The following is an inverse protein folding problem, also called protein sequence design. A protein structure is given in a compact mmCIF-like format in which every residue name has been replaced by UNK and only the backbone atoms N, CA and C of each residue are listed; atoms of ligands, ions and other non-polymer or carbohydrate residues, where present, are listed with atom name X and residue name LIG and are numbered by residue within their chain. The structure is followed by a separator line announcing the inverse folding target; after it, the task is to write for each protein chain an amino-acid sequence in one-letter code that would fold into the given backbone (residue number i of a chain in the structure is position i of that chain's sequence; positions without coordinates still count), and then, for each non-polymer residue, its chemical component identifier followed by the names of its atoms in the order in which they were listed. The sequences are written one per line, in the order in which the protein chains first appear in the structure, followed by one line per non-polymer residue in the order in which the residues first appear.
data_IF_373225378015
#
_entry.id   IF_373225378015
#
_cell.length_a   1.000
_cell.length_b   1.000
_cell.length_c   1.000
_cell.angle_alpha   90.00
_cell.angle_beta   90.00
_cell.angle_gamma   90.00
#
_symmetry.space_group_name_H-M   'P 1'
#
loop_
_entity.id
_entity.type
_entity.pdbx_description
1 polymer ?
#
# COMPACT_ATOMS: atom_id res chain seq x y z
N UNK A 1 -13.65 19.29 -22.84
CA UNK A 1 -12.47 18.15 -23.14
C UNK A 1 -12.19 18.40 -25.38
N UNK A 2 -11.42 18.08 -25.55
CA UNK A 2 -11.63 17.48 -26.92
C UNK A 2 -12.60 16.43 -27.53
N UNK A 3 -13.92 16.47 -28.20
CA UNK A 3 -14.74 15.35 -28.09
C UNK A 3 -14.32 14.62 -29.34
N UNK A 4 -13.59 14.49 -30.17
CA UNK A 4 -12.60 13.61 -31.24
C UNK A 4 -12.11 12.57 -30.57
N UNK A 5 -11.50 13.02 -29.69
CA UNK A 5 -10.28 12.55 -28.69
C UNK A 5 -10.99 11.27 -27.87
N UNK A 6 -11.94 11.96 -26.96
CA UNK A 6 -12.81 11.35 -26.28
C UNK A 6 -13.72 9.82 -26.80
N UNK A 7 -14.12 10.41 -28.16
CA UNK A 7 -14.79 9.58 -28.67
C UNK A 7 -14.53 8.71 -29.22
N UNK A 8 -12.84 9.00 -29.71
CA UNK A 8 -11.71 7.47 -29.86
C UNK A 8 -11.28 6.84 -28.77
N UNK A 9 -11.23 7.54 -27.89
CA UNK A 9 -10.57 6.72 -26.17
C UNK A 9 -11.91 5.70 -25.98
N UNK A 10 -13.14 6.02 -25.82
CA UNK A 10 -14.43 5.54 -25.43
C UNK A 10 -14.83 4.72 -26.56
N UNK A 11 -14.35 4.62 -28.05
CA UNK A 11 -14.49 3.11 -29.02
C UNK A 11 -13.10 2.14 -28.63
N UNK A 12 -12.17 2.61 -28.40
CA UNK A 12 -10.69 1.75 -27.69
C UNK A 12 -11.31 1.09 -26.54
N UNK A 13 -11.60 1.70 -25.72
CA UNK A 13 -12.04 0.91 -24.17
C UNK A 13 -13.49 0.21 -24.61
N UNK A 14 -13.99 0.56 -25.61
CA UNK A 14 -15.44 -0.74 -26.15
C UNK A 14 -15.07 -1.92 -26.15
N UNK A 15 -13.90 -1.83 -27.32
CA UNK A 15 -13.38 -3.03 -27.89
C UNK A 15 -12.72 -3.56 -27.18
N UNK A 16 -11.63 -3.03 -26.31
CA UNK A 16 -11.19 -4.12 -25.19
C UNK A 16 -11.73 -4.35 -23.62
N UNK A 17 -13.33 -4.26 -24.09
CA UNK A 17 -13.92 -3.96 -22.82
C UNK A 17 -13.70 -5.31 -22.32
N UNK A 18 -13.71 -6.39 -23.07
CA UNK A 18 -13.91 -8.07 -22.86
C UNK A 18 -12.45 -8.08 -22.34
N UNK A 19 -11.34 -7.66 -22.50
CA UNK A 19 -10.14 -7.94 -22.16
C UNK A 19 -10.11 -7.45 -20.95
N UNK A 20 -10.36 -5.77 -20.71
CA UNK A 20 -10.17 -5.64 -19.37
C UNK A 20 -11.08 -5.90 -17.97
N UNK A 21 -12.30 -6.80 -18.48
CA UNK A 21 -13.00 -7.32 -17.43
C UNK A 21 -12.89 -9.38 -17.53
N UNK A 22 -12.00 -9.45 -18.06
CA UNK A 22 -11.58 -11.04 -17.87
C UNK A 22 -11.60 -11.08 -16.48
N UNK A 23 -10.76 -12.49 -16.42
CA UNK A 23 -10.47 -12.58 -14.50
C UNK A 23 -8.80 -12.62 -14.64
N UNK A 24 -8.08 -12.28 -15.43
CA UNK A 24 -6.62 -11.75 -15.46
C UNK A 24 -6.54 -10.65 -15.06
N UNK A 25 -7.52 -9.64 -15.53
CA UNK A 25 -7.44 -7.64 -15.50
C UNK A 25 -8.55 -7.55 -14.30
N UNK A 26 -9.80 -8.16 -14.84
CA UNK A 26 -10.81 -7.92 -13.66
C UNK A 26 -10.79 -7.11 -13.34
N UNK A 27 -10.75 -5.63 -14.07
CA UNK A 27 -10.71 -4.25 -13.67
C UNK A 27 -12.09 -3.89 -12.93
N UNK A 28 -13.28 -4.68 -13.17
CA UNK A 28 -14.94 -4.57 -12.29
C UNK A 28 -14.61 -4.47 -10.68
N UNK A 29 -13.40 -4.52 -10.04
CA UNK A 29 -12.88 -5.26 -9.12
C UNK A 29 -12.96 -3.93 -8.10
N UNK A 30 -12.98 -2.55 -9.10
CA UNK A 30 -13.33 -1.06 -8.28
C UNK A 30 -15.17 -1.09 -7.40
N UNK A 31 -15.79 -1.67 -8.42
CA UNK A 31 -17.20 -1.47 -8.24
C UNK A 31 -17.37 -2.50 -6.98
N UNK A 32 -16.67 -3.47 -7.07
CA UNK A 32 -16.86 -4.80 -6.00
C UNK A 32 -16.16 -3.97 -4.52
N UNK A 33 -14.84 -3.61 -4.93
CA UNK A 33 -14.21 -2.72 -3.38
C UNK A 33 -15.32 -1.30 -2.68
N UNK A 34 -15.98 -0.82 -3.86
CA UNK A 34 -16.67 0.39 -3.19
C UNK A 34 -17.83 -0.08 -2.85
N UNK A 35 -18.38 -1.10 -2.91
CA UNK A 35 -19.66 -1.77 -2.81
C UNK A 35 -19.74 -2.55 -1.51
N UNK A 36 -18.64 -3.08 -1.23
CA UNK A 36 -18.41 -3.76 -0.31
C UNK A 36 -17.85 -2.73 0.62
N UNK A 37 -17.47 -2.00 0.48
CA UNK A 37 -16.91 -0.46 1.62
C UNK A 37 -18.38 0.15 2.17
N UNK A 38 -19.19 0.35 0.96
CA UNK A 38 -20.60 1.01 1.65
C UNK A 38 -21.29 -0.04 2.27
N UNK A 39 -21.32 -1.38 2.64
CA UNK A 39 -22.24 -2.22 3.14
C UNK A 39 -21.61 -1.97 4.69
N UNK A 40 -20.43 -2.48 4.78
CA UNK A 40 -20.00 -2.13 6.05
C UNK A 40 -19.74 -1.09 6.55
N UNK A 41 -19.35 0.05 6.05
CA UNK A 41 -19.10 1.63 6.38
C UNK A 41 -20.03 1.86 7.77
N UNK A 42 -19.62 2.63 8.59
CA UNK A 42 -20.43 3.18 9.63
C UNK A 42 -19.52 4.06 10.65
N UNK A 43 -19.52 5.05 10.24
CA UNK A 43 -18.53 6.46 11.04
C UNK A 43 -19.09 5.93 12.98
N UNK A 44 -19.87 6.25 12.87
CA UNK A 44 -20.50 6.01 14.25
C UNK A 44 -20.41 4.13 15.11
N UNK A 45 -20.24 3.46 14.30
CA UNK A 45 -19.93 1.53 14.62
C UNK A 45 -18.92 2.28 16.08
N UNK A 46 -19.76 1.50 17.09
CA UNK A 46 -18.67 1.28 18.44
C UNK A 46 -17.19 0.95 18.23
N UNK A 47 -16.97 -0.13 17.31
CA UNK A 47 -15.47 -0.76 17.07
C UNK A 47 -15.20 -0.03 15.65
N UNK A 48 -14.93 1.38 15.53
CA UNK A 48 -14.66 2.34 14.60
C UNK A 48 -13.52 1.12 13.74
N UNK A 49 -12.09 1.18 14.23
CA UNK A 49 -10.87 0.52 14.11
C UNK A 49 -11.38 -0.73 13.19
N UNK A 50 -12.06 -1.72 13.56
CA UNK A 50 -12.64 -2.76 12.91
C UNK A 50 -13.53 -2.98 11.90
N UNK A 51 -14.49 -2.04 12.16
CA UNK A 51 -15.11 -1.35 11.19
C UNK A 51 -14.73 -0.52 10.03
N UNK A 52 -13.86 0.05 9.87
CA UNK A 52 -12.74 0.12 9.03
C UNK A 52 -11.80 -0.37 8.57
N UNK A 53 -11.69 -1.65 9.08
CA UNK A 53 -10.62 -2.48 8.48
C UNK A 53 -11.31 -3.23 7.86
N UNK A 54 -12.85 -3.59 8.22
CA UNK A 54 -13.52 -4.23 7.47
C UNK A 54 -13.90 -4.03 6.03
N UNK A 55 -14.96 -2.59 6.24
CA UNK A 55 -15.20 -1.76 5.08
C UNK A 55 -13.70 -1.72 3.77
N UNK A 56 -12.60 -1.77 4.31
CA UNK A 56 -11.40 -1.95 3.57
C UNK A 56 -11.00 -2.87 2.78
N UNK A 57 -11.34 -3.91 3.50
CA UNK A 57 -10.97 -5.34 3.34
C UNK A 57 -10.38 -5.86 1.46
N UNK A 58 -11.91 -5.04 0.73
CA UNK A 58 -12.50 -5.84 -0.28
C UNK A 58 -11.32 -4.17 -1.45
N UNK A 59 -10.30 -3.48 -0.79
CA UNK A 59 -9.49 -2.42 -1.75
C UNK A 59 -8.38 -2.35 -2.44
N UNK A 60 -8.21 -4.02 -2.48
CA UNK A 60 -6.93 -4.51 -3.33
C UNK A 60 -5.86 -3.49 -3.33
N UNK A 61 -5.71 -3.51 -4.11
CA UNK A 61 -3.84 -2.05 -4.52
C UNK A 61 -4.81 -0.79 -5.29
N UNK A 62 -5.94 -0.52 -4.74
CA UNK A 62 -6.79 0.73 -4.72
C UNK A 62 -5.97 1.92 -3.87
N UNK A 63 -6.02 0.95 -2.43
CA UNK A 63 -5.53 2.42 -1.25
C UNK A 63 -4.19 1.89 -0.76
N UNK A 64 -4.18 0.67 -0.72
CA UNK A 64 -2.59 0.27 0.05
C UNK A 64 -2.00 -0.91 -0.94
N UNK A 65 -1.10 -0.93 -1.19
CA UNK A 65 0.11 -1.80 -1.96
C UNK A 65 0.76 -2.45 -0.58
N UNK A 66 2.17 -2.95 -2.17
CA UNK A 66 3.49 -3.53 -1.31
C UNK A 66 4.22 -2.59 -0.72
N UNK A 67 3.98 -1.70 -1.09
CA UNK A 67 4.72 -0.23 -1.17
C UNK A 67 4.18 0.65 0.51
N UNK A 68 2.98 1.34 0.61
CA UNK A 68 2.37 2.15 1.17
C UNK A 68 1.19 1.16 1.45
N UNK A 69 0.69 1.31 3.01
CA UNK A 69 -0.48 1.30 3.29
C UNK A 69 -1.19 1.93 4.20
N UNK A 70 -1.44 3.24 3.96
CA UNK A 70 -2.51 4.02 4.59
C UNK A 70 -3.70 3.37 5.22
N UNK A 71 -4.80 2.97 4.54
CA UNK A 71 -5.53 1.92 5.99
C UNK A 71 -5.57 1.20 6.82
N UNK A 72 -3.93 0.48 6.48
CA UNK A 72 -3.79 -0.23 8.01
C UNK A 72 -2.81 0.86 8.78
N UNK A 73 -2.32 1.62 8.48
CA UNK A 73 -2.25 3.15 9.09
C UNK A 73 -3.04 3.62 10.00
N UNK A 74 -4.41 3.78 10.01
CA UNK A 74 -5.92 4.17 10.16
C UNK A 74 -6.22 2.66 11.12
N UNK A 75 -6.02 1.95 11.06
CA UNK A 75 -6.36 0.37 11.83
C UNK A 75 -5.27 0.27 12.93
N UNK A 76 -3.86 0.11 12.24
CA UNK A 76 -2.84 0.55 13.68
C UNK A 76 -3.30 1.68 14.84
N UNK A 77 -3.80 2.39 14.34
CA UNK A 77 -4.36 3.85 15.88
C UNK A 77 -4.89 3.83 16.41
N UNK A 78 -6.60 2.82 15.42
CA UNK A 78 -7.46 2.65 16.02
C UNK A 78 -7.03 1.45 17.28
N UNK A 79 -6.25 0.64 17.26
CA UNK A 79 -5.59 -0.43 18.28
C UNK A 79 -5.07 0.02 19.17
N UNK A 80 -4.62 1.31 19.21
CA UNK A 80 -3.79 1.90 20.42
C UNK A 80 -4.51 1.83 21.77
N UNK A 81 -6.03 2.66 21.58
CA UNK A 81 -7.09 2.55 22.67
C UNK A 81 -8.02 3.42 22.31
N UNK A 82 -9.18 3.09 23.32
CA UNK A 82 -10.29 3.80 23.01
C UNK A 82 -10.35 5.17 22.85
N UNK A 83 -9.51 5.70 23.25
CA UNK A 83 -9.04 7.72 23.12
C UNK A 83 -8.85 7.86 21.78
N UNK A 84 -7.18 7.13 21.54
CA UNK A 84 -7.05 7.31 20.11
C UNK A 84 -7.78 6.70 19.12
N UNK A 85 -9.02 5.69 19.16
CA UNK A 85 -9.57 5.80 18.06
C UNK A 85 -10.73 6.48 17.96
N UNK A 86 -11.12 7.40 19.22
CA UNK A 86 -12.39 8.37 19.03
C UNK A 86 -11.55 9.74 18.31
N UNK A 87 -10.46 9.69 18.78
CA UNK A 87 -9.57 10.82 18.04
C UNK A 87 -9.51 11.21 16.29
N UNK A 88 -9.23 9.47 15.75
CA UNK A 88 -9.63 9.40 14.69
C UNK A 88 -10.52 9.16 14.06
N UNK A 89 -11.35 8.96 14.34
CA UNK A 89 -13.50 8.96 14.18
C UNK A 89 -13.22 10.54 14.55
N UNK A 90 -13.11 11.30 15.13
CA UNK A 90 -13.01 12.97 15.09
C UNK A 90 -12.59 13.16 14.00
N UNK A 91 -11.30 13.00 13.58
CA UNK A 91 -10.43 13.82 11.74
C UNK A 91 -11.87 13.07 10.79
N UNK A 92 -12.04 11.85 10.69
CA UNK A 92 -13.17 11.88 9.82
C UNK A 92 -14.70 12.81 9.68
N UNK A 93 -14.63 12.71 11.26
CA UNK A 93 -15.84 13.45 11.33
C UNK A 93 -15.73 14.77 10.41
N UNK A 94 -14.08 15.50 10.84
CA UNK A 94 -14.03 17.01 10.52
C UNK A 94 -13.19 16.83 8.87
N UNK A 95 -13.12 15.36 8.44
CA UNK A 95 -12.83 15.36 6.86
C UNK A 95 -14.26 15.57 5.71
N UNK A 96 -15.18 14.96 6.84
CA UNK A 96 -16.73 14.65 6.23
C UNK A 96 -17.45 15.99 5.85
N UNK A 97 -17.21 16.81 6.98
CA UNK A 97 -17.95 18.24 7.33
C UNK A 97 -18.49 18.86 5.79
N UNK A 98 -19.59 19.11 6.04
CA UNK A 98 -20.35 19.88 4.88
C UNK A 98 -19.78 21.15 4.08
N UNK A 99 -19.38 21.01 2.59
CA UNK A 99 -18.50 22.43 2.12
C UNK A 99 -18.93 23.01 1.52
N UNK A 100 -20.68 22.83 1.47
CA UNK A 100 -21.06 23.24 0.43
C UNK A 100 -20.95 23.11 -0.62
N UNK A 101 -20.26 22.50 -1.56
CA UNK A 101 -19.69 21.97 -3.01
C UNK A 101 -18.12 22.84 -3.00
N UNK A 102 -17.78 23.41 -2.02
CA UNK A 102 -16.40 24.62 -2.17
C UNK A 102 -15.32 22.81 -2.73
N UNK A 103 -14.86 22.88 -3.42
CA UNK A 103 -13.81 21.49 -3.23
C UNK A 103 -12.42 22.02 -3.17
N UNK A 104 -12.30 23.50 -2.86
CA UNK A 104 -10.85 23.95 -2.40
C UNK A 104 -10.97 24.00 -0.71
N UNK A 105 -11.97 23.88 -0.17
CA UNK A 105 -11.86 23.49 1.43
C UNK A 105 -12.09 22.34 1.58
N UNK A 106 -12.27 21.32 0.46
CA UNK A 106 -12.40 20.05 0.63
C UNK A 106 -11.35 19.86 0.48
N UNK A 107 -10.26 20.33 -0.61
CA UNK A 107 -8.78 20.00 -0.67
C UNK A 107 -8.20 20.07 1.06
N UNK A 108 -8.12 21.87 1.36
CA UNK A 108 -7.60 21.98 2.84
C UNK A 108 -8.29 21.10 4.09
N UNK A 109 -9.30 20.24 4.01
CA UNK A 109 -10.20 19.19 4.54
C UNK A 109 -9.02 17.86 4.58
N UNK A 110 -8.72 18.05 3.37
CA UNK A 110 -7.64 16.45 2.95
C UNK A 110 -6.29 16.94 3.44
N UNK A 111 -5.93 17.86 3.08
CA UNK A 111 -4.43 17.84 3.61
C UNK A 111 -4.50 17.62 5.53
N UNK A 112 -5.33 18.78 6.12
CA UNK A 112 -5.70 19.07 7.34
C UNK A 112 -5.79 17.32 8.26
N UNK A 113 -6.62 16.45 7.35
CA UNK A 113 -6.89 15.58 7.37
C UNK A 113 -5.57 14.66 7.81
N UNK A 114 -4.62 14.38 6.44
CA UNK A 114 -3.09 14.10 6.71
C UNK A 114 -2.33 14.06 7.30
N UNK A 115 -2.10 15.54 7.73
CA UNK A 115 -1.49 15.94 8.40
C UNK A 115 -1.56 15.80 10.16
N UNK A 116 -2.82 15.80 10.18
CA UNK A 116 -3.20 15.55 11.85
C UNK A 116 -3.42 13.70 12.13
N UNK A 117 -3.57 13.18 11.02
CA UNK A 117 -3.53 11.74 11.80
C UNK A 117 -1.86 11.03 11.25
N UNK A 118 -0.88 11.88 10.35
CA UNK A 118 0.20 11.27 10.38
C UNK A 118 1.13 12.00 11.72
N UNK A 119 0.62 12.96 12.44
CA UNK A 119 0.89 13.56 13.31
C UNK A 119 0.64 12.07 14.65
N UNK A 120 -0.26 11.86 14.68
CA UNK A 120 -0.32 10.98 15.49
C UNK A 120 0.16 9.69 15.12
N UNK A 121 0.01 9.22 13.85
CA UNK A 121 1.28 8.08 13.31
C UNK A 121 2.58 8.02 14.00
N UNK A 122 3.26 9.33 13.58
CA UNK A 122 4.52 9.44 14.57
C UNK A 122 4.71 9.54 15.79
N UNK A 123 3.55 9.82 16.83
CA UNK A 123 3.89 10.33 18.01
C UNK A 123 3.77 8.54 18.27
N UNK A 124 2.89 7.85 17.88
CA UNK A 124 2.82 6.57 17.99
C UNK A 124 4.15 5.39 17.81
N UNK A 125 4.26 5.54 16.36
CA UNK A 125 5.44 5.08 15.79
C UNK A 125 6.45 5.77 14.61
N UNK A 126 7.21 6.43 15.61
CA UNK A 126 7.97 7.81 14.85
C UNK A 126 8.53 6.33 13.66
N UNK A 127 8.63 7.29 12.81
CA UNK A 127 9.50 6.96 11.49
C UNK A 127 8.82 5.38 10.11
N UNK A 128 7.57 5.02 10.46
CA UNK A 128 6.71 4.09 9.99
C UNK A 128 5.63 4.59 8.43
N UNK A 129 6.82 5.38 7.74
CA UNK A 129 6.23 6.44 7.40
C UNK A 129 5.19 5.22 5.80
N UNK A 130 5.46 4.29 5.59
CA UNK A 130 4.70 2.93 5.24
C UNK A 130 2.91 3.13 5.29
N UNK A 131 2.79 3.65 6.71
CA UNK A 131 1.12 4.16 7.71
C UNK A 131 1.33 5.84 7.08
N UNK A 132 1.80 6.54 6.33
CA UNK A 132 1.88 7.87 6.52
C UNK A 132 0.30 8.01 5.21
N UNK A 133 -0.52 8.73 5.53
CA UNK A 133 -1.45 9.27 4.70
C UNK A 133 -0.51 10.77 4.04
N UNK A 134 -1.17 10.28 2.56
CA UNK A 134 -0.81 11.18 1.44
C UNK A 134 -2.67 12.14 0.95
N UNK A 135 -2.70 12.75 -0.14
CA UNK A 135 -3.48 13.28 -0.47
C UNK A 135 -4.20 12.29 -1.35
N UNK A 136 -3.37 11.66 -2.10
CA UNK A 136 -4.24 10.33 -2.77
C UNK A 136 -4.58 8.95 -2.02
N UNK A 137 -3.89 8.72 -1.20
CA UNK A 137 -5.06 7.75 0.26
C UNK A 137 -6.22 8.71 0.60
N UNK A 138 -6.30 9.81 1.24
CA UNK A 138 -7.49 10.62 1.27
C UNK A 138 -8.79 10.93 0.37
N UNK A 139 -8.49 11.32 -0.83
CA UNK A 139 -9.40 11.03 -2.16
C UNK A 139 -9.88 9.63 -1.93
N UNK A 140 -8.99 8.52 -2.07
CA UNK A 140 -9.48 7.24 -2.37
C UNK A 140 -10.91 7.13 -0.96
N UNK A 141 -10.15 7.46 0.30
CA UNK A 141 -11.11 7.37 1.05
C UNK A 141 -12.67 8.19 1.31
N UNK A 142 -12.66 9.33 0.47
CA UNK A 142 -13.10 10.28 0.22
C UNK A 142 -14.56 9.58 -0.83
N UNK A 143 -13.89 8.98 -1.82
CA UNK A 143 -14.45 8.10 -3.16
C UNK A 143 -15.33 6.95 -3.12
N UNK A 144 -14.89 6.40 -1.67
CA UNK A 144 -15.46 5.19 -1.25
C UNK A 144 -16.37 5.46 -0.19
N UNK A 145 -16.45 6.52 0.74
CA UNK A 145 -17.56 6.87 1.69
C UNK A 145 -18.50 7.84 1.19
N UNK A 146 -18.53 8.36 -0.12
CA UNK A 146 -18.96 9.10 -1.00
C UNK A 146 -19.16 9.43 -2.23
N UNK A 147 -19.38 8.08 -2.80
CA UNK A 147 -18.86 8.09 -4.57
C UNK A 147 -19.32 8.84 -5.15
N UNK A 148 -20.53 9.51 -4.81
CA UNK A 148 -21.27 10.82 -5.64
C UNK A 148 -20.80 11.60 -5.78
N UNK A 149 -19.98 12.20 -4.78
CA UNK A 149 -19.30 13.46 -4.54
C UNK A 149 -18.12 13.40 -4.57
N UNK A 150 -17.81 12.34 -4.88
CA UNK A 150 -16.41 12.42 -4.84
C UNK A 150 -15.52 11.32 -6.06
N UNK A 151 -13.99 11.49 -6.43
CA UNK A 151 -13.75 10.99 -7.87
C UNK A 151 -12.21 9.87 -7.50
N UNK A 152 -12.41 8.97 -7.28
CA UNK A 152 -10.73 7.98 -7.35
C UNK A 152 -10.29 8.73 -7.60
N UNK A 153 -8.64 8.93 -7.23
CA UNK A 153 -7.42 10.04 -8.03
C UNK A 153 -6.22 8.76 -8.01
N UNK A 154 -5.90 8.81 -9.24
CA UNK A 154 -4.19 8.70 -9.42
C UNK A 154 -3.19 9.54 -10.18
N UNK A 155 -2.75 10.78 -9.90
CA UNK A 155 -1.85 11.28 -10.39
C UNK A 155 -1.16 11.32 -11.95
N UNK A 156 -0.77 10.13 -12.19
CA UNK A 156 -0.49 9.63 -13.46
C UNK A 156 -1.01 9.25 -14.28
N UNK A 157 -2.24 8.61 -14.48
CA UNK A 157 -3.16 8.08 -15.08
C UNK A 157 -4.04 9.69 -15.60
N UNK A 158 -4.46 10.50 -14.37
CA UNK A 158 -5.57 11.71 -14.43
C UNK A 158 -4.63 12.71 -15.10
N UNK A 159 -3.21 12.95 -15.08
CA UNK A 159 -2.09 13.84 -16.07
C UNK A 159 -2.20 13.47 -17.72
N UNK A 160 -2.00 11.70 -17.84
CA UNK A 160 -2.01 11.29 -19.19
C UNK A 160 -3.37 11.27 -19.67
N UNK A 161 -4.57 11.44 -18.97
CA UNK A 161 -5.66 11.11 -19.17
C UNK A 161 -6.53 13.17 -19.89
N UNK A 162 -5.45 13.91 -18.95
CA UNK A 162 -6.00 15.42 -19.35
C UNK A 162 -5.14 15.46 -20.50
N UNK A 163 -4.21 15.11 -21.16
CA UNK A 163 -3.03 15.47 -22.36
C UNK A 163 -4.00 14.93 -23.47
N UNK A 164 -4.33 13.38 -23.27
CA UNK A 164 -5.09 12.63 -24.22
C UNK A 164 -6.13 13.05 -24.95
N UNK A 165 -7.05 13.48 -23.56
CA UNK A 165 -8.44 14.10 -23.70
C UNK A 165 -8.22 15.75 -24.07
N UNK A 166 -6.93 16.51 -24.56
CA UNK A 166 -6.42 18.10 -24.30
C UNK A 166 -7.68 18.85 -23.46
N UNK A 167 -7.64 18.32 -22.23
CA UNK A 167 -8.78 18.91 -21.19
C UNK A 167 -8.26 20.51 -21.20
N UNK A 168 -7.45 21.05 -21.01
CA UNK A 168 -6.97 22.05 -21.69
C UNK A 168 -6.19 22.76 -20.25
N UNK A 169 -6.76 22.46 -19.28
CA UNK A 169 -6.20 23.24 -17.62
C UNK A 169 -5.12 22.30 -17.35
N UNK A 170 -4.31 22.29 -16.42
CA UNK A 170 -3.37 22.55 -15.72
C UNK A 170 -3.80 21.31 -14.13
N UNK A 171 -4.01 20.48 -13.96
CA UNK A 171 -4.38 19.75 -13.01
C UNK A 171 -3.50 19.89 -11.95
N UNK A 172 -1.92 20.22 -11.97
CA UNK A 172 -0.98 20.38 -11.04
C UNK A 172 -0.61 18.76 -11.27
N UNK A 173 0.78 19.25 -9.39
CA UNK A 173 1.20 18.06 -8.89
C UNK A 173 1.97 18.38 -7.64
N UNK A 174 1.90 17.38 -6.95
CA UNK A 174 2.86 17.79 -5.71
C UNK A 174 1.61 18.91 -4.45
N UNK A 175 2.54 19.75 -4.31
CA UNK A 175 2.23 21.21 -3.87
C UNK A 175 0.75 22.01 -4.61
N UNK A 176 1.53 21.92 -5.85
CA UNK A 176 0.60 22.30 -6.67
C UNK A 176 -1.01 21.93 -7.42
N UNK A 177 -0.85 20.93 -6.99
CA UNK A 177 -2.25 19.86 -7.38
C UNK A 177 -3.98 21.00 -6.33
N UNK A 178 -4.36 20.22 -7.97
CA UNK A 178 -5.89 21.50 -8.08
C UNK A 178 -7.48 20.39 -8.20
N UNK A 179 -7.44 19.82 -7.25
CA UNK A 179 -8.76 18.97 -6.43
C UNK A 179 -9.83 19.74 -7.42
N UNK A 180 -9.63 21.07 -7.41
CA UNK A 180 -11.03 21.50 -7.88
C UNK A 180 -11.26 21.31 -9.95
N UNK A 181 -10.20 21.38 -9.73
CA UNK A 181 -9.09 21.30 -11.84
C UNK A 181 -9.55 19.65 -11.87
N UNK A 182 -9.10 18.64 -11.44
CA UNK A 182 -8.98 17.47 -11.40
C UNK A 182 -10.81 17.34 -11.27
N UNK A 183 -11.52 17.55 -10.46
CA UNK A 183 -13.05 17.12 -10.18
C UNK A 183 -13.70 17.65 -11.67
N UNK A 184 -13.44 18.91 -12.11
CA UNK A 184 -14.02 19.26 -12.79
C UNK A 184 -14.24 18.39 -14.21
N UNK A 185 -12.73 17.74 -14.66
CA UNK A 185 -12.24 17.13 -15.73
C UNK A 185 -13.07 15.76 -15.49
N UNK A 186 -13.45 15.10 -14.51
CA UNK A 186 -13.84 13.89 -13.86
C UNK A 186 -15.03 14.04 -14.42
N UNK A 187 -16.09 15.04 -13.78
CA UNK A 187 -17.50 15.49 -13.55
C UNK A 187 -17.65 15.67 -15.52
N UNK A 188 -16.92 16.41 -16.38
CA UNK A 188 -16.98 16.84 -17.87
C UNK A 188 -16.94 14.83 -18.58
N UNK A 189 -16.05 14.24 -17.75
CA UNK A 189 -16.01 12.56 -18.50
C UNK A 189 -16.88 12.28 -18.19
N UNK A 190 -17.83 11.75 -16.89
CA UNK A 190 -18.64 11.50 -16.38
C UNK A 190 -20.15 12.10 -16.84
N UNK A 191 -20.01 12.85 -17.25
CA UNK A 191 -21.30 13.57 -18.20
C UNK A 191 -21.48 13.32 -19.62
N UNK A 192 -19.99 12.86 -20.46
CA UNK A 192 -19.89 11.89 -21.93
C UNK A 192 -20.12 10.97 -21.72
N UNK A 193 -19.48 9.96 -20.41
CA UNK A 193 -20.30 8.67 -20.34
C UNK A 193 -21.70 8.45 -20.21
N UNK A 194 -22.42 9.22 -19.23
CA UNK A 194 -23.65 9.01 -19.48
C UNK A 194 -24.15 9.20 -20.76
N UNK A 195 -24.16 9.58 -22.01
CA UNK A 195 -24.62 10.24 -23.28
C UNK A 195 -24.29 8.97 -24.35
N UNK A 196 -23.62 8.06 -23.80
CA UNK A 196 -22.95 6.47 -24.48
C UNK A 196 -23.88 5.65 -24.42
N UNK A 197 -24.72 5.30 -24.83
CA UNK A 197 -25.33 4.53 -24.41
C UNK A 197 -24.51 3.03 -24.28
N UNK A 198 -24.08 2.66 -25.55
CA UNK A 198 -23.00 1.50 -25.38
C UNK A 198 -22.11 1.54 -24.15
N UNK A 199 -21.43 2.44 -23.76
CA UNK A 199 -20.79 2.34 -22.69
C UNK A 199 -22.12 1.87 -21.43
N UNK A 200 -22.42 2.92 -21.16
CA UNK A 200 -23.51 2.30 -20.24
C UNK A 200 -24.02 0.74 -20.04
N UNK A 201 -24.76 0.19 -21.25
CA UNK A 201 -25.25 -1.38 -21.93
C UNK A 201 -23.94 -2.12 -21.07
N UNK A 202 -22.59 -2.06 -21.63
CA UNK A 202 -21.60 -2.61 -21.41
C UNK A 202 -21.38 -2.97 -19.59
N UNK A 203 -21.57 -1.75 -18.96
CA UNK A 203 -21.24 -1.30 -17.66
C UNK A 203 -22.25 -2.58 -17.04
N UNK A 204 -23.60 -1.66 -17.40
CA UNK A 204 -25.06 -2.72 -16.69
C UNK A 204 -25.07 -4.42 -16.97
N UNK A 205 -24.64 -4.38 -18.01
CA UNK A 205 -24.59 -6.24 -18.31
C UNK A 205 -23.61 -6.99 -17.39
N UNK A 206 -22.43 -6.08 -17.02
CA UNK A 206 -21.52 -6.73 -16.47
C UNK A 206 -21.57 -6.43 -14.96
N UNK A 207 -22.31 -5.60 -14.21
CA UNK A 207 -22.82 -5.39 -12.81
C UNK A 207 -24.14 -6.25 -12.86
N UNK A 208 -25.26 -6.52 -13.36
CA UNK A 208 -25.90 -7.66 -13.58
C UNK A 208 -25.31 -8.75 -13.42
N UNK A 209 -24.35 -9.36 -14.21
CA UNK A 209 -23.48 -10.54 -14.13
C UNK A 209 -23.00 -11.01 -12.32
N UNK A 210 -22.66 -9.79 -12.28
CA UNK A 210 -21.65 -9.81 -11.20
C UNK A 210 -22.97 -10.01 -9.94
N UNK A 211 -24.18 -8.87 -9.98
CA UNK A 211 -24.84 -9.40 -8.88
C UNK A 211 -25.63 -11.06 -8.74
N UNK A 212 -25.84 -11.88 -9.52
CA UNK A 212 -26.29 -12.98 -9.97
C UNK A 212 -25.66 -13.94 -9.54
N UNK A 213 -24.68 -13.61 -9.14
CA UNK A 213 -23.55 -14.49 -8.38
C UNK A 213 -23.40 -14.52 -6.89
N UNK A 214 -23.45 -12.87 -6.40
CA UNK A 214 -23.69 -12.75 -5.56
C UNK A 214 -24.45 -13.19 -4.51
N UNK A 215 -24.62 -14.02 -3.20
CA UNK A 215 -25.40 -14.41 -2.70
C UNK A 215 -26.37 -13.37 -1.73
N UNK A 216 -25.76 -12.26 -1.74
CA UNK A 216 -26.21 -11.23 -0.79
C UNK A 216 -27.34 -10.12 -1.43
N UNK A 217 -28.60 -10.51 -1.61
CA UNK A 217 -29.59 -9.81 -1.90
C UNK A 217 -29.73 -7.98 -1.32
N UNK A 218 -29.00 -7.89 -0.62
CA UNK A 218 -28.99 -6.38 0.11
C UNK A 218 -28.06 -5.73 -0.28
N UNK A 219 -28.32 -4.35 -0.78
CA UNK A 219 -26.94 -3.81 -1.63
C UNK A 219 -26.49 -4.34 -2.71
N UNK A 220 -27.24 -4.44 -3.82
CA UNK A 220 -26.66 -5.29 -4.83
C UNK A 220 -25.30 -4.12 -5.48
N UNK A 221 -24.42 -4.57 -6.17
CA UNK A 221 -23.61 -3.65 -6.86
C UNK A 221 -24.51 -2.80 -8.10
N UNK A 222 -25.05 -3.52 -8.54
CA UNK A 222 -25.98 -2.61 -9.50
C UNK A 222 -26.62 -1.56 -8.95
N UNK A 223 -26.76 -1.31 -7.53
CA UNK A 223 -27.44 -0.06 -6.76
C UNK A 223 -26.11 0.78 -6.55
N UNK A 224 -24.71 0.09 -6.88
CA UNK A 224 -23.42 1.24 -6.02
C UNK A 224 -23.76 2.81 -6.62
N UNK A 225 -23.48 3.46 -5.20
CA UNK A 225 -23.39 5.07 -5.23
C UNK A 225 -22.39 5.00 -6.30
N UNK A 226 -22.38 6.42 -6.74
CA UNK A 226 -21.18 7.20 -7.88
C UNK A 226 -20.72 6.50 -9.33
N UNK A 227 -21.93 5.50 -9.62
CA UNK A 227 -21.47 4.82 -10.83
C UNK A 227 -20.50 5.27 -11.87
N UNK A 228 -21.32 6.62 -11.77
CA UNK A 228 -20.44 7.32 -12.97
C UNK A 228 -19.43 7.90 -12.87
N UNK A 229 -18.88 7.93 -11.44
CA UNK A 229 -17.77 8.24 -10.63
C UNK A 229 -16.37 7.35 -11.00
N UNK A 230 -17.21 6.28 -10.41
CA UNK A 230 -16.29 4.73 -10.38
C UNK A 230 -15.70 4.69 -11.90
N UNK A 231 -16.78 5.17 -13.05
CA UNK A 231 -17.04 4.31 -14.36
C UNK A 231 -15.87 5.98 -14.87
N UNK A 232 -15.76 7.07 -14.37
CA UNK A 232 -14.77 7.89 -14.81
C UNK A 232 -13.09 7.68 -14.66
N UNK A 233 -13.31 6.94 -13.25
CA UNK A 233 -12.11 6.88 -12.57
C UNK A 233 -11.37 5.92 -13.89
N UNK A 234 -11.91 4.89 -13.67
CA UNK A 234 -11.99 3.24 -14.19
C UNK A 234 -11.33 3.55 -15.99
N UNK A 235 -12.17 4.30 -16.58
CA UNK A 235 -11.82 5.20 -18.13
C UNK A 235 -10.74 5.56 -17.80
N UNK A 236 -10.17 6.46 -17.04
CA UNK A 236 -8.96 7.01 -16.92
C UNK A 236 -7.67 6.15 -16.64
N UNK A 237 -8.26 5.33 -15.40
CA UNK A 237 -7.03 5.05 -15.54
C UNK A 237 -6.85 3.10 -16.40
N UNK A 238 -7.71 2.84 -17.42
CA UNK A 238 -7.76 1.63 -18.07
C UNK A 238 -6.75 2.25 -19.46
N UNK A 239 -7.54 3.44 -19.88
CA UNK A 239 -6.29 4.24 -20.80
C UNK A 239 -4.90 4.32 -20.62
N UNK A 240 -4.54 4.38 -19.41
CA UNK A 240 -3.12 4.65 -19.32
C UNK A 240 -2.64 3.03 -19.11
N UNK A 241 -3.44 2.06 -18.22
CA UNK A 241 -2.47 0.71 -17.97
C UNK A 241 -2.40 0.10 -18.81
N UNK A 242 -3.75 0.47 -19.99
CA UNK A 242 -3.25 -0.48 -21.28
C UNK A 242 -3.37 0.09 -22.64
N UNK A 243 -2.57 1.38 -22.34
CA UNK A 243 -1.99 2.19 -23.74
C UNK A 243 -3.28 2.32 -24.92
N UNK A 244 -4.35 2.95 -24.24
CA UNK A 244 -5.63 3.33 -25.00
C UNK A 244 -6.08 4.85 -25.90
N UNK A 245 -4.76 5.14 -25.55
CA UNK A 245 -4.35 6.47 -26.49
C UNK A 245 -3.86 6.47 -27.95
N UNK A 246 -3.40 4.97 -28.12
CA UNK A 246 -1.99 4.59 -28.97
C UNK A 246 -2.28 5.48 -30.39
N UNK A 247 -3.46 5.50 -30.77
CA UNK A 247 -3.54 6.10 -32.13
C UNK A 247 -4.68 7.51 -32.50
N UNK A 248 -4.78 7.96 -30.69
CA UNK A 248 -5.16 9.56 -30.72
C UNK A 248 -4.19 10.03 -31.46
N UNK A 249 -4.32 11.28 -31.86
CA UNK A 249 -3.43 12.24 -32.53
C UNK A 249 -3.32 13.18 -31.36
N UNK A 250 -2.39 13.08 -30.26
CA UNK A 250 -2.56 14.27 -29.33
C UNK A 250 -1.69 15.48 -29.56
N UNK A 251 -1.90 16.65 -29.69
CA UNK A 251 -0.94 17.63 -29.98
C UNK A 251 -0.32 17.60 -29.11
N UNK A 252 1.51 17.18 -29.33
CA UNK A 252 2.66 17.56 -28.44
C UNK A 252 2.41 19.09 -27.89
N UNK A 253 1.70 19.30 -26.86
CA UNK A 253 2.60 20.16 -25.69
C UNK A 253 3.72 20.03 -25.71
N UNK A 254 4.52 21.28 -25.60
CA UNK A 254 6.20 20.68 -25.96
C UNK A 254 6.71 19.94 -24.84
N UNK A 255 7.19 19.25 -24.86
CA UNK A 255 7.64 17.48 -24.28
C UNK A 255 8.36 18.74 -23.17
N UNK A 256 8.06 17.78 -22.01
CA UNK A 256 8.78 17.97 -20.58
C UNK A 256 10.53 17.23 -21.74
N UNK A 257 11.32 18.39 -21.23
CA UNK A 257 12.54 18.22 -22.02
C UNK A 257 13.03 16.42 -21.33
N UNK A 258 13.67 15.63 -22.27
CA UNK A 258 13.75 14.57 -21.92
C UNK A 258 14.95 14.07 -20.69
N UNK A 259 15.25 15.40 -19.77
CA UNK A 259 15.58 15.89 -18.78
C UNK A 259 14.92 15.70 -17.58
N UNK A 260 13.67 16.26 -17.87
CA UNK A 260 12.53 16.21 -16.64
C UNK A 260 11.79 15.02 -16.67
N UNK A 261 11.85 14.55 -18.07
CA UNK A 261 11.10 12.86 -17.75
C UNK A 261 11.87 11.83 -17.19
N UNK A 262 13.27 11.96 -17.49
CA UNK A 262 14.20 11.60 -16.53
C UNK A 262 14.30 11.51 -14.98
N UNK A 263 13.95 12.76 -14.86
CA UNK A 263 14.07 13.46 -13.56
C UNK A 263 12.91 12.36 -12.54
N UNK A 264 11.68 12.51 -13.61
CA UNK A 264 10.66 11.69 -13.14
C UNK A 264 10.23 10.54 -12.99
N UNK A 265 11.21 9.66 -13.56
CA UNK A 265 11.15 8.24 -13.96
C UNK A 265 12.19 7.87 -12.78
N UNK A 266 13.88 8.40 -12.94
CA UNK A 266 14.54 8.56 -11.46
C UNK A 266 13.71 9.02 -9.93
N UNK A 267 12.51 10.08 -10.09
CA UNK A 267 12.28 9.94 -8.51
C UNK A 267 10.90 9.03 -8.41
N UNK A 268 10.53 8.20 -9.29
CA UNK A 268 9.46 6.87 -9.05
C UNK A 268 10.28 5.89 -8.78
N UNK A 269 11.42 5.51 -9.26
CA UNK A 269 12.67 4.56 -8.55
C UNK A 269 13.41 4.88 -7.22
N UNK A 270 13.39 6.04 -6.97
CA UNK A 270 13.88 6.30 -5.50
C UNK A 270 12.74 5.99 -4.80
N UNK A 271 11.48 6.28 -4.96
CA UNK A 271 10.62 6.23 -3.90
C UNK A 271 10.18 4.38 -3.96
N UNK A 272 10.33 3.44 -4.88
CA UNK A 272 10.26 2.26 -5.28
C UNK A 272 11.23 1.69 -4.49
N UNK A 273 12.46 1.80 -4.37
CA UNK A 273 13.73 1.62 -3.59
C UNK A 273 13.42 2.26 -2.56
N UNK A 274 13.09 3.00 -2.02
CA UNK A 274 12.40 3.99 -0.42
C UNK A 274 11.75 2.65 -0.04
N UNK A 275 11.02 2.20 -0.42
CA UNK A 275 10.06 1.11 -0.14
C UNK A 275 10.31 -0.09 0.47
N UNK A 276 11.42 -0.56 -0.61
CA UNK A 276 11.50 -1.77 -0.38
C UNK A 276 12.87 -1.99 0.37
N UNK A 277 13.56 -0.75 0.81
CA UNK A 277 14.31 -0.52 2.47
C UNK A 277 13.80 -1.02 3.47
N UNK A 278 12.44 0.21 3.31
CA UNK A 278 11.90 0.10 4.59
C UNK A 278 10.82 -1.39 5.06
N UNK A 279 10.38 -1.90 3.69
CA UNK A 279 10.06 -3.28 4.44
C UNK A 279 11.32 -3.87 4.53
N UNK A 280 12.22 -4.04 4.16
CA UNK A 280 12.97 -5.21 4.63
C UNK A 280 13.53 -4.05 6.25
N UNK A 281 13.13 -3.56 6.61
CA UNK A 281 13.86 -2.77 7.93
C UNK A 281 12.56 -3.94 8.82
N UNK A 282 11.14 -3.70 8.32
CA UNK A 282 9.95 -3.90 9.43
C UNK A 282 10.24 -5.24 9.59
N UNK A 283 10.89 -6.24 8.53
CA UNK A 283 11.31 -7.75 8.32
C UNK A 283 12.32 -8.04 9.43
N UNK A 284 13.64 -7.01 9.74
CA UNK A 284 14.06 -6.84 10.66
C UNK A 284 13.87 -7.00 11.87
N UNK A 285 12.47 -6.17 12.39
CA UNK A 285 12.02 -5.89 13.43
C UNK A 285 11.21 -6.84 13.57
N UNK A 286 10.72 -7.41 12.93
CA UNK A 286 9.59 -8.88 12.96
C UNK A 286 10.67 -10.25 13.43
N UNK A 287 11.53 -9.82 12.74
CA UNK A 287 12.78 -10.93 12.99
C UNK A 287 13.43 -10.80 14.76
N UNK A 288 13.59 -9.47 15.00
CA UNK A 288 14.36 -9.01 16.13
C UNK A 288 13.10 -9.21 17.12
N UNK A 289 11.78 -8.78 17.09
CA UNK A 289 10.82 -9.22 18.01
C UNK A 289 10.94 -10.64 18.54
N UNK A 290 11.17 -11.38 17.16
CA UNK A 290 10.80 -12.79 17.39
C UNK A 290 12.28 -13.87 18.39
N UNK A 291 13.38 -13.10 18.18
CA UNK A 291 14.67 -13.68 18.90
C UNK A 291 14.64 -13.45 20.51
N UNK A 292 14.20 -11.70 20.65
CA UNK A 292 13.41 -11.76 22.09
C UNK A 292 12.11 -12.71 22.68
N UNK A 293 11.57 -13.41 21.84
CA UNK A 293 10.18 -13.95 22.25
C UNK A 293 11.25 -15.36 22.48
N UNK A 294 12.22 -15.88 21.61
CA UNK A 294 13.16 -17.07 21.36
C UNK A 294 14.35 -16.66 21.68
N UNK A 295 15.06 -16.38 23.07
CA UNK A 295 16.03 -16.75 23.97
C UNK A 295 17.08 -17.43 23.78
N UNK A 296 18.15 -17.20 23.30
CA UNK A 296 19.15 -18.47 23.68
C UNK A 296 19.20 -19.42 24.76
N UNK A 297 19.03 -20.31 24.91
CA UNK A 297 18.65 -21.93 26.40
C UNK A 297 19.75 -21.08 26.75
N UNK A 298 20.02 -21.38 28.33
CA UNK A 298 21.13 -21.72 29.26
C UNK A 298 21.38 -23.01 29.03
N UNK A 299 22.95 -23.74 28.67
CA UNK A 299 23.29 -24.47 28.58
C UNK A 299 24.42 -24.49 29.49
N UNK A 300 24.57 -24.01 30.38
CA UNK A 300 25.47 -23.69 32.03
C UNK A 300 25.03 -25.28 32.44
N UNK A 301 26.50 -25.92 33.00
CA UNK A 301 26.09 -27.45 33.21
C UNK A 301 26.05 -28.76 32.72
N UNK A 302 25.26 -28.24 31.61
CA UNK A 302 24.78 -29.30 30.17
C UNK A 302 26.16 -29.55 29.56
N UNK A 303 26.28 -31.24 29.20
CA UNK A 303 27.24 -31.69 28.38
C UNK A 303 27.05 -31.66 26.83
N UNK A 304 27.97 -31.25 26.04
CA UNK A 304 27.82 -30.63 24.46
C UNK A 304 29.31 -31.59 24.29
N UNK A 305 28.85 -31.46 22.89
CA UNK A 305 29.97 -32.55 21.69
C UNK A 305 30.53 -31.59 21.16
N UNK A 306 31.85 -31.45 20.91
CA UNK A 306 32.67 -30.41 19.57
C UNK A 306 33.31 -32.02 19.00
N UNK A 307 33.17 -30.81 17.89
CA UNK A 307 34.10 -32.10 16.32
C UNK A 307 35.11 -32.28 16.70
N UNK A 308 36.09 -31.40 17.20
CA UNK A 308 37.29 -31.85 17.42
C UNK A 308 37.22 -32.17 18.69
N UNK A 309 36.67 -31.41 20.08
CA UNK A 309 37.07 -32.38 21.48
C UNK A 309 36.54 -32.88 21.82
N UNK A 310 35.67 -33.42 21.07
CA UNK A 310 35.25 -34.82 21.99
C UNK A 310 33.82 -33.58 22.73
N UNK A 311 33.64 -34.99 23.93
CA UNK A 311 32.33 -34.38 24.92
C UNK A 311 33.55 -33.45 25.93
N UNK A 312 32.34 -32.07 25.93
CA UNK A 312 32.93 -31.48 27.39
C UNK A 312 31.55 -30.67 27.68
N UNK A 313 32.10 -29.91 28.85
CA UNK A 313 30.90 -29.36 30.37
C UNK A 313 31.00 -28.08 29.80
N UNK A 314 29.69 -27.49 29.70
CA UNK A 314 29.76 -25.80 30.29
C UNK A 314 29.64 -25.35 31.32
N UNK A 315 30.90 -24.75 31.48
CA UNK A 315 31.07 -23.91 33.05
C UNK A 315 30.62 -22.22 32.67
N UNK A 316 30.17 -22.06 31.78
CA UNK A 316 30.32 -20.73 31.94
C UNK A 316 29.10 -20.37 30.98
N UNK A 317 27.94 -19.41 30.45
CA UNK A 317 27.26 -18.75 29.56
C UNK A 317 26.96 -17.12 29.74
N UNK A 318 27.64 -16.52 28.83
CA UNK A 318 27.57 -14.75 29.37
C UNK A 318 27.05 -14.56 27.85
N UNK A 319 25.81 -14.49 28.05
CA UNK A 319 24.59 -14.07 26.68
C UNK A 319 24.97 -15.12 25.40
N UNK A 320 25.57 -14.23 24.50
CA UNK A 320 26.12 -15.76 23.64
C UNK A 320 27.66 -15.89 23.55
N UNK A 321 28.00 -15.73 24.15
CA UNK A 321 29.25 -16.09 24.74
C UNK A 321 29.72 -17.74 25.41
N UNK A 322 29.87 -18.63 25.21
CA UNK A 322 29.59 -19.79 25.95
C UNK A 322 31.27 -20.11 26.48
N UNK A 323 31.83 -20.68 27.05
CA UNK A 323 32.67 -21.30 27.83
C UNK A 323 32.97 -22.90 28.03
N UNK A 324 33.14 -23.63 27.35
CA UNK A 324 32.97 -25.44 27.59
C UNK A 324 34.63 -25.91 27.74
N UNK A 325 34.65 -26.51 29.22
CA UNK A 325 35.85 -27.10 29.43
C UNK A 325 35.88 -28.86 29.12
N UNK A 326 36.53 -29.01 28.09
CA UNK A 326 37.27 -30.51 27.45
C UNK A 326 38.35 -31.36 28.24
N UNK A 327 38.63 -32.28 27.66
CA UNK A 327 39.87 -32.55 28.56
C UNK A 327 41.24 -31.91 28.08
N UNK A 328 40.84 -31.61 26.45
CA UNK A 328 41.83 -30.73 26.11
C UNK A 328 42.23 -29.34 26.72
N UNK A 329 41.50 -29.16 27.96
CA UNK A 329 41.12 -27.73 28.31
C UNK A 329 40.18 -26.54 27.73
N UNK A 330 39.83 -25.85 28.38
CA UNK A 330 38.77 -25.00 28.36
C UNK A 330 38.60 -23.83 26.92
N UNK A 331 37.72 -23.96 26.12
CA UNK A 331 37.27 -23.42 24.88
C UNK A 331 36.48 -22.34 24.78
N UNK A 332 36.30 -21.51 23.86
CA UNK A 332 35.06 -20.55 23.95
C UNK A 332 34.54 -20.25 22.69
N UNK A 333 33.09 -20.48 22.90
CA UNK A 333 32.42 -20.58 21.59
C UNK A 333 31.72 -19.12 21.54
N UNK A 334 30.55 -19.34 19.91
CA UNK A 334 29.81 -18.00 20.12
C UNK A 334 28.53 -18.40 19.20
N UNK A 335 27.15 -18.40 20.15
CA UNK A 335 25.83 -18.90 19.61
C UNK A 335 25.45 -17.68 19.20
N UNK A 336 24.17 -18.13 18.60
CA UNK A 336 23.70 -19.64 18.37
C UNK A 336 25.05 -20.29 16.91
N UNK A 337 25.84 -19.46 16.28
CA UNK A 337 26.69 -20.12 15.33
C UNK A 337 27.41 -21.54 15.40
N UNK A 338 27.96 -21.23 16.72
CA UNK A 338 28.77 -22.89 17.04
C UNK A 338 27.52 -24.31 17.10
N UNK A 339 26.84 -23.80 17.29
CA UNK A 339 25.60 -24.94 16.99
C UNK A 339 25.02 -25.28 15.63
N UNK A 340 24.68 -23.87 14.95
CA UNK A 340 23.79 -23.70 13.78
C UNK A 340 24.87 -24.50 12.78
N UNK A 341 25.85 -23.91 13.05
CA UNK A 341 27.52 -24.70 11.81
C UNK A 341 28.02 -26.08 12.33
N UNK A 342 27.28 -26.75 12.93
CA UNK A 342 27.67 -28.34 13.30
C UNK A 342 28.96 -28.42 14.52
N UNK A 343 29.30 -27.14 15.11
CA UNK A 343 30.24 -27.43 15.78
C UNK A 343 30.47 -27.66 17.23
N UNK A 344 29.65 -27.71 17.74
CA UNK A 344 28.65 -27.76 18.73
C UNK A 344 27.32 -29.03 18.59
N UNK A 345 27.00 -30.44 18.80
CA UNK A 345 26.22 -30.99 19.19
C UNK A 345 25.36 -30.66 20.93
N UNK A 346 24.24 -30.41 20.84
CA UNK A 346 23.46 -30.66 21.42
C UNK A 346 22.69 -31.95 21.71
N UNK A 347 23.02 -33.17 22.68
CA UNK A 347 21.67 -34.08 22.80
C UNK A 347 20.19 -34.24 23.10
N UNK A 348 20.35 -32.97 23.78
CA UNK A 348 18.85 -32.51 24.25
C UNK A 348 17.92 -31.97 22.82
N UNK A 349 17.00 -32.72 22.72
CA UNK A 349 16.37 -32.36 21.11
C UNK A 349 15.54 -30.99 21.12
N UNK A 350 15.04 -30.72 22.43
CA UNK A 350 14.13 -29.23 22.45
C UNK A 350 15.04 -28.15 22.25
N UNK A 351 16.40 -28.13 23.16
CA UNK A 351 17.08 -27.20 22.98
C UNK A 351 17.73 -26.97 21.72
N UNK A 352 18.38 -28.17 21.11
CA UNK A 352 18.53 -28.41 19.85
C UNK A 352 18.13 -27.23 18.72
N UNK A 353 16.68 -27.89 18.87
CA UNK A 353 15.43 -27.72 17.84
C UNK A 353 14.99 -25.73 17.99
N UNK A 354 15.50 -25.06 19.55
CA UNK A 354 15.53 -23.70 19.84
C UNK A 354 17.10 -23.04 19.11
N UNK A 355 18.11 -23.87 19.12
CA UNK A 355 19.37 -23.35 18.66
C UNK A 355 18.98 -22.75 16.93
N UNK A 356 18.23 -24.34 16.42
CA UNK A 356 18.25 -23.65 14.51
C UNK A 356 17.32 -22.96 14.66
N UNK A 357 16.47 -22.53 15.34
CA UNK A 357 15.06 -21.49 14.86
C UNK A 357 16.12 -20.28 14.96
N UNK A 358 16.44 -19.96 16.29
CA UNK A 358 17.63 -18.71 16.29
C UNK A 358 18.55 -18.78 15.41
N UNK A 359 18.80 -19.90 14.81
CA UNK A 359 20.13 -19.57 13.63
C UNK A 359 19.52 -18.78 12.40
N UNK A 360 18.15 -19.57 11.49
CA UNK A 360 17.38 -19.58 10.75
C UNK A 360 16.96 -18.20 11.41
N UNK A 361 16.56 -17.23 12.09
CA UNK A 361 16.08 -16.14 12.69
C UNK A 361 17.66 -14.90 11.83
N UNK A 362 18.45 -15.33 12.71
CA UNK A 362 19.63 -14.54 12.58
C UNK A 362 20.39 -14.57 11.49
N UNK A 363 20.12 -15.27 10.36
CA UNK A 363 20.45 -15.80 9.20
C UNK A 363 19.56 -14.70 8.26
N UNK A 364 18.06 -14.59 8.69
CA UNK A 364 17.17 -14.26 8.03
C UNK A 364 17.48 -12.37 8.50
N UNK A 365 17.92 -12.20 9.14
CA UNK A 365 18.41 -11.18 10.00
C UNK A 365 19.56 -10.10 9.15
N UNK A 366 20.33 -11.34 8.96
CA UNK A 366 21.54 -10.95 8.52
C UNK A 366 21.33 -10.40 6.90
N UNK A 367 20.50 -11.17 6.31
CA UNK A 367 19.98 -11.49 4.90
C UNK A 367 19.07 -9.65 4.35
N UNK A 368 17.69 -9.48 5.45
CA UNK A 368 17.72 -7.72 5.05
C UNK A 368 18.47 -7.05 5.58
N UNK A 369 19.55 -7.11 6.24
CA UNK A 369 20.60 -5.99 6.79
C UNK A 369 21.60 -5.87 5.27
N UNK A 370 21.97 -6.70 4.79
CA UNK A 370 22.53 -6.77 3.29
C UNK A 370 21.80 -5.95 2.38
N UNK A 371 20.30 -6.11 2.31
CA UNK A 371 19.38 -5.63 1.61
C UNK A 371 19.08 -4.39 1.33
N UNK A 372 18.90 -4.13 2.95
CA UNK A 372 19.16 -2.68 3.33
C UNK A 372 20.20 -1.74 2.69
N UNK A 373 21.43 -2.40 2.86
CA UNK A 373 22.65 -1.45 2.51
C UNK A 373 22.79 -1.42 1.36
N UNK A 374 22.02 -2.45 0.97
CA UNK A 374 22.18 -2.00 -0.89
C UNK A 374 21.09 -1.17 -1.60
N UNK A 375 19.64 -1.11 -0.99
CA UNK A 375 19.10 -0.29 -1.66
C UNK A 375 19.35 1.32 -0.77
N UNK A 376 19.89 1.73 0.36
CA UNK A 376 20.31 2.30 0.29
C UNK A 376 21.54 3.23 -0.19
N UNK A 377 22.44 2.58 -0.41
CA UNK A 377 23.71 2.90 -2.04
C UNK A 377 22.68 3.31 -3.10
N UNK A 378 21.57 2.31 -3.51
CA UNK A 378 21.70 2.79 -4.84
C UNK A 378 20.25 3.88 -4.92
N UNK A 379 19.56 4.25 -3.71
CA UNK A 379 18.92 5.77 -3.18
C UNK A 379 19.86 6.68 -3.58
N UNK A 380 20.65 7.05 -2.57
CA UNK A 380 21.72 7.82 -2.46
C UNK A 380 22.72 7.71 -4.44
N UNK A 381 23.04 7.09 -4.50
CA UNK A 381 23.50 7.19 -6.20
C UNK A 381 22.44 8.05 -7.14
N UNK A 382 21.17 7.42 -6.80
CA UNK A 382 19.99 7.87 -7.40
C UNK A 382 19.65 9.35 -7.25
N UNK A 383 20.35 9.80 -5.96
CA UNK A 383 19.46 11.10 -5.86
C UNK A 383 21.20 12.08 -5.98
N UNK A 384 22.26 11.46 -5.69
CA UNK A 384 23.28 12.15 -6.37
C UNK A 384 23.53 12.78 -8.01
N UNK A 385 23.06 11.99 -8.66
CA UNK A 385 22.88 12.21 -10.41
C UNK A 385 22.28 14.14 -10.30
N UNK A 386 22.65 14.58 -11.07
CA UNK A 386 21.88 16.55 -11.36
C UNK A 386 21.53 15.92 -12.69
#
# INVERSE_FOLDING_TARGET
MNQANLAKLFHNYIESYNVLTDAEHDELYKWRAVNHFQKHWNLEADEFGEMFKQAMEQSFNIVNNSIVQPANGIVFLCKQDKKTEEEVREEFRKLLAPDGGDIRARQDRIDTFAAAINEKLQNVVPGKWKYDQDRRSIIMYLSFISPDDNFMFKSTEARAFANGCEFGEDIGSGQTFRLDVYYRMCRELAEEIKKNEKLCALLEDKLQAEANVDENETNSITEVAGRYNIYAYDIIYCAHAYNLYGDIPVRKKTKLSSIEQKKQDRQIRIQELASQRDEAKEQIEQVDAQLKENSLPDLTGMTVKNIRYGAGTVAEQSGKYLTVEFSAGTKKFVLPDAVAKGFLKIEDADTMGSFEKIGLLTERKEKYTREIEMLTTEITRLSQIK
#
